data_IF_667751209965
#
_entry.id   IF_667751209965
#
_cell.length_a   1.000
_cell.length_b   1.000
_cell.length_c   1.000
_cell.angle_alpha   90.00
_cell.angle_beta   90.00
_cell.angle_gamma   90.00
#
_symmetry.space_group_name_H-M   'P 1'
#
loop_
_entity.id
_entity.type
_entity.pdbx_description
1 polymer ?
#
# COMPACT_ATOMS: atom_id res chain seq x y z
N UNK A 1 24.59 -23.65 4.17
CA UNK A 1 24.33 -22.77 2.45
C UNK A 1 23.40 -21.36 2.97
N UNK A 2 23.82 -20.57 3.32
CA UNK A 2 22.77 -19.56 3.55
C UNK A 2 21.82 -18.93 2.15
N UNK A 3 20.67 -18.61 3.11
CA UNK A 3 19.70 -18.75 1.67
C UNK A 3 20.01 -17.08 2.09
N UNK A 4 20.36 -16.67 0.33
CA UNK A 4 20.63 -15.46 -0.06
C UNK A 4 19.09 -14.57 0.06
N UNK A 5 19.04 -13.40 0.85
CA UNK A 5 17.95 -12.55 0.64
C UNK A 5 18.42 -11.79 -0.69
N UNK A 6 17.34 -12.14 -1.09
CA UNK A 6 16.75 -11.29 -2.49
C UNK A 6 16.76 -9.98 -2.13
N UNK A 7 17.57 -9.02 -1.48
CA UNK A 7 16.89 -7.63 -1.16
C UNK A 7 17.88 -6.86 -1.22
N UNK A 8 18.71 -6.88 -2.24
CA UNK A 8 19.80 -5.51 -2.83
C UNK A 8 19.68 -4.77 -3.93
N UNK A 9 18.36 -4.88 -4.17
CA UNK A 9 18.37 -3.96 -5.33
C UNK A 9 18.00 -2.61 -5.17
N UNK A 10 18.82 -2.11 -4.35
CA UNK A 10 18.82 -0.38 -4.15
C UNK A 10 18.82 0.29 -5.76
N UNK A 11 17.85 -0.08 -6.24
CA UNK A 11 17.33 0.72 -7.58
C UNK A 11 17.61 2.51 -6.86
N UNK A 12 18.10 2.86 -7.79
CA UNK A 12 18.42 4.47 -7.50
C UNK A 12 16.66 5.13 -7.36
N UNK A 13 15.60 4.56 -7.66
CA UNK A 13 14.60 5.09 -7.60
C UNK A 13 13.55 4.11 -6.48
N UNK A 14 13.26 5.15 -5.19
CA UNK A 14 12.82 4.76 -4.38
C UNK A 14 10.94 5.20 -4.29
N UNK A 15 10.32 5.73 -5.40
CA UNK A 15 8.90 5.84 -5.71
C UNK A 15 8.49 4.64 -6.86
N UNK A 16 7.44 4.11 -6.48
CA UNK A 16 7.23 2.92 -7.14
C UNK A 16 5.47 3.22 -7.66
N UNK A 17 5.27 3.57 -8.60
CA UNK A 17 3.75 3.74 -8.83
C UNK A 17 3.12 2.51 -8.68
N UNK A 18 2.11 2.37 -8.17
CA UNK A 18 0.78 1.17 -8.11
C UNK A 18 0.10 0.83 -9.80
N UNK A 19 0.67 -0.38 -10.23
CA UNK A 19 -0.09 -0.20 -11.72
C UNK A 19 -1.17 -0.70 -11.19
N UNK A 20 -2.01 0.47 -12.70
CA UNK A 20 -3.45 0.96 -12.62
C UNK A 20 -4.44 -0.23 -12.89
N UNK A 21 -4.44 -1.46 -13.21
CA UNK A 21 -4.84 -2.64 -12.64
C UNK A 21 -5.19 -2.90 -11.20
N UNK A 22 -4.58 -2.35 -10.55
CA UNK A 22 -4.67 -3.13 -9.09
C UNK A 22 -5.72 -1.30 -8.38
N UNK A 23 -5.48 -0.03 -8.92
CA UNK A 23 -6.08 0.84 -8.64
C UNK A 23 -7.61 0.74 -8.98
N UNK A 24 -7.56 0.99 -9.98
CA UNK A 24 -9.13 0.91 -10.97
C UNK A 24 -10.16 -0.11 -10.06
N UNK A 25 -10.26 -1.28 -10.05
CA UNK A 25 -11.03 -1.98 -8.55
C UNK A 25 -11.59 -1.15 -7.22
N UNK A 26 -10.54 -0.34 -7.23
CA UNK A 26 -10.83 0.32 -5.80
C UNK A 26 -11.36 1.44 -5.87
N UNK A 27 -11.56 1.94 -6.70
CA UNK A 27 -12.70 3.34 -6.79
C UNK A 27 -12.29 4.63 -6.35
N UNK A 28 -12.42 5.46 -5.92
CA UNK A 28 -11.84 6.73 -5.88
C UNK A 28 -11.39 6.97 -4.22
N UNK A 29 -10.37 7.86 -3.99
CA UNK A 29 -9.75 7.92 -2.45
C UNK A 29 -10.10 9.44 -2.07
N UNK A 30 -9.87 9.67 -0.83
CA UNK A 30 -10.40 11.15 0.33
C UNK A 30 -8.97 11.67 -0.19
N UNK A 31 -7.74 10.88 0.15
CA UNK A 31 -6.21 11.13 0.31
C UNK A 31 -5.24 10.07 -0.09
N UNK A 32 -4.66 10.73 -0.89
CA UNK A 32 -3.07 10.00 -0.99
C UNK A 32 -1.91 10.46 -0.46
N UNK A 33 -1.75 10.09 1.14
CA UNK A 33 -0.82 11.14 1.57
C UNK A 33 0.82 10.49 1.42
N UNK A 34 1.17 9.53 0.33
CA UNK A 34 2.42 8.74 0.07
C UNK A 34 2.65 9.59 -1.33
N UNK A 35 1.38 10.33 -1.97
CA UNK A 35 1.38 10.54 -3.47
C UNK A 35 3.05 10.39 -3.66
N UNK A 36 3.88 10.19 -5.27
CA UNK A 36 5.16 10.59 -5.82
C UNK A 36 4.57 12.23 -6.09
N UNK A 37 6.11 12.34 -6.41
CA UNK A 37 6.83 13.70 -6.83
C UNK A 37 6.04 13.81 -8.19
N UNK A 38 6.81 12.87 -9.07
CA UNK A 38 6.30 13.14 -10.59
C UNK A 38 5.25 12.96 -11.05
N UNK A 39 4.67 11.75 -10.71
CA UNK A 39 3.27 11.26 -11.09
C UNK A 39 2.54 11.81 -9.62
N UNK A 40 2.01 12.73 -9.49
CA UNK A 40 1.43 13.02 -7.81
C UNK A 40 0.14 12.91 -8.53
N UNK A 41 -0.78 13.29 -9.34
CA UNK A 41 -2.12 12.15 -9.03
C UNK A 41 -1.88 11.27 -10.05
N UNK A 42 -1.34 10.31 -9.46
CA UNK A 42 -1.21 9.08 -10.43
C UNK A 42 -2.39 8.16 -9.30
N UNK A 43 -2.35 8.38 -8.53
CA UNK A 43 -3.94 7.71 -7.70
C UNK A 43 -5.21 8.82 -7.89
N UNK A 44 -6.48 8.16 -7.86
CA UNK A 44 -7.50 8.74 -7.93
C UNK A 44 -8.22 9.34 -6.88
N UNK A 45 -7.53 10.46 -6.42
CA UNK A 45 -7.95 10.98 -4.64
C UNK A 45 -8.08 12.88 -4.92
N UNK A 46 -8.80 13.00 -3.95
CA UNK A 46 -9.12 14.61 -3.47
C UNK A 46 -7.94 14.76 -3.36
N UNK A 47 -7.25 14.86 -2.45
CA UNK A 47 -5.79 15.41 -2.20
C UNK A 47 -4.56 14.45 -1.95
N UNK A 48 -3.71 14.94 -2.53
CA UNK A 48 -2.49 14.46 -2.66
C UNK A 48 -1.47 15.04 -2.04
N UNK A 49 -0.67 14.09 -0.87
CA UNK A 49 0.49 14.50 -0.43
C UNK A 49 1.92 13.83 -0.96
N UNK A 50 3.01 14.53 -1.17
CA UNK A 50 4.27 14.09 -1.63
C UNK A 50 5.08 14.22 -0.31
N UNK A 51 6.26 14.24 -0.36
CA UNK A 51 7.36 14.17 0.19
C UNK A 51 7.70 15.46 1.21
N UNK A 52 7.69 16.59 0.12
CA UNK A 52 7.26 18.06 1.08
C UNK A 52 6.11 18.32 1.65
N UNK A 53 5.23 17.32 1.82
CA UNK A 53 3.89 17.76 2.51
C UNK A 53 3.92 17.45 3.86
N UNK A 54 4.65 16.34 4.13
CA UNK A 54 5.31 15.46 5.39
C UNK A 54 3.70 15.13 5.70
N UNK A 55 3.13 14.07 5.33
CA UNK A 55 1.72 13.34 5.23
C UNK A 55 1.70 11.78 6.70
N UNK A 56 2.84 12.04 7.57
CA UNK A 56 2.98 11.78 8.75
C UNK A 56 2.14 13.32 9.81
N UNK A 57 2.72 13.96 9.38
CA UNK A 57 2.28 15.24 10.19
C UNK A 57 1.44 15.79 10.36
N UNK A 58 0.64 15.78 9.39
CA UNK A 58 -0.90 16.15 9.26
C UNK A 58 -2.20 15.34 9.78
N UNK A 59 -3.38 15.57 9.96
CA UNK A 59 -4.31 15.12 10.28
C UNK A 59 -5.08 14.31 8.76
N UNK A 60 -5.04 12.97 8.97
CA UNK A 60 -5.83 12.52 7.82
C UNK A 60 -7.26 12.66 8.01
N UNK A 61 -8.01 12.96 6.78
CA UNK A 61 -9.33 12.13 6.64
C UNK A 61 -9.88 11.77 5.40
N UNK A 62 -11.06 11.09 5.71
CA UNK A 62 -11.66 10.70 4.57
C UNK A 62 -11.23 9.03 4.26
N UNK A 63 -11.66 8.31 3.18
CA UNK A 63 -11.03 7.27 2.81
C UNK A 63 -9.67 7.27 2.42
N UNK A 64 -8.68 6.95 2.47
CA UNK A 64 -7.11 6.58 2.32
C UNK A 64 -6.58 5.52 1.42
N UNK A 65 -6.17 5.92 0.44
CA UNK A 65 -5.06 5.41 -0.69
C UNK A 65 -3.51 5.31 0.53
N UNK A 66 -3.35 4.42 0.66
CA UNK A 66 -1.49 4.19 0.88
C UNK A 66 -0.94 3.33 0.67
N UNK A 67 0.14 3.74 -0.22
CA UNK A 67 1.36 3.13 -0.91
C UNK A 67 2.84 3.46 -0.04
N UNK A 68 2.97 2.92 1.05
CA UNK A 68 4.02 3.90 2.05
C UNK A 68 5.33 3.39 1.67
N UNK A 69 6.66 4.38 1.99
CA UNK A 69 7.95 4.03 1.57
C UNK A 69 8.31 2.64 2.55
N UNK A 70 8.49 1.69 1.74
CA UNK A 70 8.95 0.27 2.55
C UNK A 70 10.01 0.30 3.61
N UNK A 71 10.29 1.34 3.85
CA UNK A 71 11.60 1.13 4.95
C UNK A 71 11.41 0.77 6.03
N UNK A 72 12.26 -0.34 6.64
CA UNK A 72 12.02 -0.79 7.66
C UNK A 72 11.52 0.20 8.81
N UNK A 73 12.37 1.68 9.31
CA UNK A 73 12.06 2.28 10.46
C UNK A 73 10.64 3.22 10.12
N UNK A 74 10.04 3.21 8.87
CA UNK A 74 9.30 4.11 8.72
C UNK A 74 8.17 3.78 8.56
N UNK A 75 7.95 2.28 7.64
CA UNK A 75 6.83 1.39 7.76
C UNK A 75 5.66 1.75 8.66
N UNK A 76 6.41 1.15 10.06
CA UNK A 76 5.38 0.95 11.05
C UNK A 76 4.52 2.58 11.70
N UNK A 77 5.11 3.73 11.82
CA UNK A 77 4.61 4.78 11.81
C UNK A 77 3.27 5.34 10.77
N UNK A 78 3.54 4.65 9.42
CA UNK A 78 2.57 4.63 8.31
C UNK A 78 1.08 4.11 9.05
N UNK A 79 1.89 2.98 9.06
CA UNK A 79 0.48 1.40 9.26
C UNK A 79 -0.23 2.14 10.90
N UNK A 80 0.73 2.60 12.00
CA UNK A 80 0.06 3.02 12.98
C UNK A 80 -1.49 4.29 12.62
N UNK A 81 -0.92 5.42 11.87
CA UNK A 81 -1.79 6.10 11.06
C UNK A 81 -2.54 5.68 10.27
N UNK A 82 -2.39 4.63 9.57
CA UNK A 82 -3.59 3.78 8.72
C UNK A 82 -4.65 3.58 10.22
N UNK A 83 -4.35 2.40 10.64
CA UNK A 83 -4.94 1.78 11.74
C UNK A 83 -5.72 2.93 12.70
N UNK A 84 -5.06 4.18 13.14
CA UNK A 84 -6.24 5.35 13.94
C UNK A 84 -7.14 6.02 12.63
N UNK A 85 -6.79 6.14 11.48
CA UNK A 85 -7.42 6.59 10.92
C UNK A 85 -8.74 5.65 10.35
N UNK A 86 -8.37 4.23 10.51
CA UNK A 86 -9.49 3.67 10.24
C UNK A 86 -10.42 3.29 8.92
N UNK A 87 -10.02 3.86 8.27
CA UNK A 87 -10.53 4.44 6.75
C UNK A 87 -9.82 4.45 5.51
N UNK A 88 -9.78 3.33 4.82
CA UNK A 88 -8.77 3.17 3.46
C UNK A 88 -8.56 1.61 3.36
N UNK A 89 -7.31 1.82 2.30
CA UNK A 89 -6.74 0.45 1.81
C UNK A 89 -4.90 0.89 1.28
N UNK A 90 -4.32 0.42 2.67
CA UNK A 90 -2.81 0.03 2.58
C UNK A 90 -2.15 -1.06 1.68
N UNK A 91 -1.49 -0.51 0.69
CA UNK A 91 -0.57 -2.05 -0.11
C UNK A 91 0.84 -1.98 0.77
N UNK A 92 1.06 -3.21 1.25
CA UNK A 92 2.41 -3.81 1.71
C UNK A 92 2.98 -4.73 0.76
N UNK A 93 4.46 -4.57 1.22
CA UNK A 93 4.90 -6.55 0.64
C UNK A 93 4.02 -7.15 1.97
N UNK A 94 4.05 -8.59 1.80
CA UNK A 94 2.94 -9.56 2.62
C UNK A 94 4.17 -10.42 3.53
N UNK A 95 4.81 -8.95 4.52
CA UNK A 95 5.64 -9.62 6.06
C UNK A 95 5.13 -9.83 6.30
N UNK A 96 3.95 -10.56 7.04
CA UNK A 96 2.84 -11.46 7.91
C UNK A 96 3.27 -11.63 9.12
N UNK A 97 4.84 -12.11 9.47
CA UNK A 97 5.53 -12.17 10.49
C UNK A 97 6.16 -11.08 11.28
N UNK A 98 6.06 -9.76 10.49
CA UNK A 98 7.04 -8.80 11.41
C UNK A 98 5.65 -8.11 12.73
N UNK A 99 6.49 -7.56 13.52
CA UNK A 99 5.65 -6.96 14.96
C UNK A 99 4.95 -5.81 13.91
N UNK A 100 5.50 -4.87 12.93
CA UNK A 100 4.57 -4.12 12.36
C UNK A 100 2.93 -4.40 12.04
N UNK A 101 3.38 -5.55 11.22
CA UNK A 101 1.74 -6.51 10.34
C UNK A 101 1.20 -6.89 11.62
N UNK A 102 2.06 -7.26 13.09
CA UNK A 102 0.76 -8.41 14.07
C UNK A 102 -0.17 -6.48 14.44
N UNK A 103 0.75 -5.77 14.77
CA UNK A 103 0.22 -4.89 15.67
C UNK A 103 -0.71 -4.05 14.78
N UNK A 104 -0.87 -3.80 13.90
CA UNK A 104 -1.13 -2.60 12.76
C UNK A 104 -1.94 -3.19 11.78
N UNK A 105 -2.01 -4.48 11.31
CA UNK A 105 -2.68 -5.32 10.25
C UNK A 105 -3.56 -6.68 10.78
N UNK A 106 -2.84 -7.31 11.45
CA UNK A 106 -3.50 -8.31 12.26
C UNK A 106 -4.55 -8.19 13.48
N UNK A 107 -4.08 -7.25 14.03
CA UNK A 107 -4.70 -6.58 15.41
C UNK A 107 -5.97 -5.69 14.73
N UNK A 108 -5.75 -5.16 14.37
CA UNK A 108 -6.68 -3.70 13.37
C UNK A 108 -7.39 -3.91 12.38
N UNK A 109 -6.75 -4.74 11.30
CA UNK A 109 -7.69 -4.14 10.00
C UNK A 109 -8.65 -5.06 9.78
N UNK A 110 -9.81 -4.69 8.55
CA UNK A 110 -11.34 -5.50 8.86
C UNK A 110 -10.98 -6.80 8.02
N UNK A 111 -9.39 -6.75 6.88
CA UNK A 111 -9.27 -7.56 6.28
C UNK A 111 -8.37 -7.65 5.29
N UNK A 112 -7.23 -8.69 4.51
CA UNK A 112 -6.71 -8.97 3.73
C UNK A 112 -6.96 -9.11 2.39
N UNK A 113 -6.52 -8.81 1.57
CA UNK A 113 -6.31 -9.11 -0.15
C UNK A 113 -4.42 -9.35 -0.39
N UNK A 114 -4.38 -11.40 -0.62
CA UNK A 114 -3.48 -11.43 -1.12
C UNK A 114 -3.54 -11.08 -2.81
N UNK A 115 -3.01 -10.52 -3.46
CA UNK A 115 -2.72 -10.38 -4.94
C UNK A 115 -1.88 -11.49 -5.48
N UNK A 116 -3.27 -12.28 -6.59
CA UNK A 116 -2.79 -13.63 -7.21
C UNK A 116 -1.69 -12.99 -7.91
N UNK A 117 -0.47 -13.16 -8.01
CA UNK A 117 0.66 -13.23 -8.49
C UNK A 117 1.47 -11.98 -7.76
N UNK A 118 2.39 -11.70 -9.10
CA UNK A 118 3.76 -10.89 -8.43
C UNK A 118 3.20 -9.37 -9.33
N UNK A 119 2.83 -7.97 -9.23
CA UNK A 119 3.20 -6.80 -9.66
C UNK A 119 4.30 -6.28 -10.58
N UNK A 120 4.03 -6.36 -11.64
CA UNK A 120 4.89 -5.05 -11.68
C UNK A 120 4.54 -3.88 -11.48
N UNK A 121 5.22 -3.23 -10.92
CA UNK A 121 4.83 -1.43 -10.63
C UNK A 121 5.71 -0.81 -11.62
N UNK A 122 4.86 0.60 -11.56
CA UNK A 122 5.76 1.17 -12.57
C UNK A 122 6.64 2.00 -12.08
N UNK A 123 7.59 2.82 -13.15
CA UNK A 123 8.61 3.57 -12.54
C UNK A 123 7.89 5.02 -12.62
N UNK A 124 8.44 6.30 -12.22
CA UNK A 124 7.97 7.36 -11.80
C UNK A 124 7.43 8.06 -13.28
N UNK A 125 7.57 7.77 -14.33
CA UNK A 125 7.28 7.93 -15.72
C UNK A 125 6.20 7.36 -15.99
N UNK A 126 5.65 6.34 -15.02
CA UNK A 126 4.86 5.51 -15.27
C UNK A 126 4.34 4.71 -16.41
N UNK A 127 5.87 4.15 -17.05
CA UNK A 127 5.99 2.75 -17.64
C UNK A 127 6.37 1.62 -16.60
N UNK A 128 5.83 0.73 -17.05
CA UNK A 128 6.20 -0.96 -16.50
C UNK A 128 7.27 -1.07 -16.18
N UNK A 129 7.75 -1.42 -14.56
CA UNK A 129 8.93 -1.85 -14.61
C UNK A 129 9.63 -3.09 -15.33
N UNK A 130 10.89 -3.96 -15.31
CA UNK A 130 10.87 -4.71 -15.96
C UNK A 130 10.89 -5.76 -15.14
N UNK A 131 11.40 -5.67 -13.79
CA UNK A 131 10.88 -6.68 -12.87
C UNK A 131 9.91 -6.32 -12.05
N UNK A 132 9.11 -7.36 -11.43
CA UNK A 132 8.25 -7.50 -10.47
C UNK A 132 8.93 -7.20 -8.86
N UNK A 133 7.51 -7.03 -8.15
CA UNK A 133 7.70 -6.34 -6.63
C UNK A 133 8.81 -7.49 -5.81
N UNK A 134 9.06 -8.37 -6.08
CA UNK A 134 10.24 -9.63 -5.55
C UNK A 134 9.29 -9.84 -4.52
N UNK A 135 8.74 -9.34 -4.00
CA UNK A 135 7.75 -9.99 -2.56
C UNK A 135 6.71 -10.33 -2.87
N UNK A 136 5.81 -10.92 -2.65
CA UNK A 136 4.19 -10.86 -2.35
C UNK A 136 3.61 -9.56 -1.69
N UNK A 137 2.63 -9.53 -2.40
CA UNK A 137 1.88 -7.96 -2.29
C UNK A 137 0.53 -8.37 -1.71
N UNK A 138 0.40 -7.59 -0.62
CA UNK A 138 -1.38 -7.61 -0.15
C UNK A 138 -2.05 -6.41 0.27
N UNK A 139 -3.28 -5.99 -0.14
CA UNK A 139 -3.49 -4.82 0.18
C UNK A 139 -4.33 -5.08 1.43
N UNK A 140 -4.55 -4.00 2.33
CA UNK A 140 -5.13 -4.26 3.35
C UNK A 140 -6.23 -3.39 3.71
N UNK A 141 -7.37 -3.65 4.04
CA UNK A 141 -8.60 -3.37 4.12
C UNK A 141 -8.90 -2.45 5.73
N UNK A 142 -9.24 -0.96 6.10
CA UNK A 142 -9.47 -0.68 7.30
C UNK A 142 -10.70 -0.33 6.60
N UNK A 143 -11.69 -0.58 7.83
CA UNK A 143 -13.09 -0.51 7.70
C UNK A 143 -13.97 -1.00 6.63
N UNK A 144 -15.47 -1.59 6.95
CA UNK A 144 -15.96 -3.02 5.89
C UNK A 144 -15.86 -2.40 4.82
N UNK A 145 -16.57 -0.88 4.46
CA UNK A 145 -16.65 -0.23 3.06
C UNK A 145 -15.68 -0.70 2.42
N UNK A 146 -14.04 -0.80 2.78
CA UNK A 146 -12.97 -1.16 2.19
C UNK A 146 -12.68 -2.70 2.12
N UNK A 147 -13.59 -3.48 2.76
CA UNK A 147 -13.32 -4.96 2.80
C UNK A 147 -14.28 -5.09 1.72
N UNK A 148 -15.43 -4.68 1.77
CA UNK A 148 -16.35 -4.89 0.06
C UNK A 148 -16.28 -4.84 -0.48
N UNK A 149 -14.80 -3.52 -1.22
CA UNK A 149 -14.11 -3.44 -2.21
C UNK A 149 -13.58 -4.77 -2.55
N UNK A 150 -12.28 -5.03 -1.49
CA UNK A 150 -11.67 -5.40 -2.08
C UNK A 150 -11.95 -7.17 -2.21
N UNK A 151 -13.50 -7.32 -1.79
CA UNK A 151 -14.19 -8.72 -1.87
C UNK A 151 -14.57 -8.68 -3.17
N UNK A 152 -14.82 -7.74 -3.53
CA UNK A 152 -15.88 -7.32 -5.48
C UNK A 152 -14.22 -7.62 -6.33
N UNK A 153 -12.86 -6.72 -5.83
CA UNK A 153 -11.99 -6.74 -6.65
C UNK A 153 -11.78 -7.79 -7.62
N UNK A 154 -11.44 -9.00 -7.80
CA UNK A 154 -11.28 -10.14 -8.25
C UNK A 154 -9.23 -9.96 -8.46
N UNK A 155 -8.96 -9.45 -7.66
CA UNK A 155 -7.52 -9.05 -7.11
C UNK A 155 -6.58 -10.63 -6.83
N UNK A 156 -7.51 -11.03 -5.89
CA UNK A 156 -6.59 -12.01 -5.44
C UNK A 156 -7.49 -12.88 -4.06
N UNK A 157 -7.13 -13.63 -3.05
CA UNK A 157 -7.43 -14.13 -2.09
C UNK A 157 -7.72 -12.90 -0.93
N UNK A 158 -9.22 -13.14 -0.16
CA UNK A 158 -9.56 -12.13 0.97
C UNK A 158 -9.40 -13.25 1.95
N UNK A 159 -8.66 -12.52 2.69
CA UNK A 159 -9.05 -13.24 4.53
C UNK A 159 -9.58 -12.22 5.52
N UNK A 160 -10.44 -12.30 6.16
CA UNK A 160 -10.98 -11.33 6.76
C UNK A 160 -11.13 -12.01 8.28
N UNK A 161 -11.10 -11.11 9.26
CA UNK A 161 -10.96 -11.39 10.43
C UNK A 161 -12.54 -11.50 11.00
N UNK A 162 -12.41 -12.85 11.57
CA UNK A 162 -14.13 -13.40 12.39
C UNK A 162 -14.18 -12.44 13.49
#
# INVERSE_FOLDING_TARGET
MGLSSHQNTIGKNQEWLTPRWILKPLGKFDLDPCAPEIQKYWVDAKTHWNIYDDGLSKEWKGRIWMNPPFHRYQVGKWLKKMAQNNNGIALLPARTETENFYKYVWDVATGILFIKGRPHFCDPDGTEAKFNSGAPICLIAYGQFNLDVLLKSGLGVVVKKI
#
